data_IF_802556289533
#
_entry.id   IF_802556289533
#
_cell.length_a   1.000
_cell.length_b   1.000
_cell.length_c   1.000
_cell.angle_alpha   90.00
_cell.angle_beta   90.00
_cell.angle_gamma   90.00
#
_symmetry.space_group_name_H-M   'P 1'
#
loop_
_entity.id
_entity.type
_entity.pdbx_description
1 polymer ?
#
# COMPACT_ATOMS: atom_id res chain seq x y z
N UNK A 1 -8.36 -8.23 -8.41
CA UNK A 1 -8.80 -8.74 -7.72
C UNK A 1 -9.04 -8.50 -6.02
N UNK A 2 -9.86 -8.71 -5.37
CA UNK A 2 -10.46 -8.39 -4.09
C UNK A 2 -9.35 -8.69 -3.01
N UNK A 3 -8.46 -8.12 -3.01
CA UNK A 3 -7.25 -8.04 -2.43
C UNK A 3 -7.44 -7.21 -0.85
N UNK A 4 -7.35 -7.38 0.31
CA UNK A 4 -8.42 -7.30 1.07
C UNK A 4 -7.02 -6.22 2.26
N UNK A 5 -6.00 -5.91 1.14
CA UNK A 5 -4.39 -4.94 2.26
C UNK A 5 -4.91 -3.63 2.69
N UNK A 6 -4.57 -3.19 3.07
CA UNK A 6 -4.15 -1.61 3.67
C UNK A 6 -3.76 -0.55 2.64
N UNK A 7 -4.29 0.17 2.46
CA UNK A 7 -3.90 1.83 1.68
C UNK A 7 -3.93 2.27 2.68
N UNK A 8 -2.41 3.28 3.37
CA UNK A 8 -2.09 4.37 3.82
C UNK A 8 -1.89 5.36 3.25
N UNK A 9 -2.94 6.18 3.10
CA UNK A 9 -2.54 7.86 2.04
C UNK A 9 -2.63 8.87 3.56
N UNK A 10 -1.65 9.11 3.17
CA UNK A 10 -0.62 10.41 4.21
C UNK A 10 -0.22 11.91 3.18
N UNK A 11 -0.43 12.76 3.95
CA UNK A 11 0.20 14.11 2.90
C UNK A 11 1.71 14.20 3.57
N UNK A 12 2.48 14.91 2.36
CA UNK A 12 3.72 14.94 2.35
C UNK A 12 4.17 16.37 2.31
N UNK A 13 4.38 17.40 3.48
CA UNK A 13 4.47 18.47 3.12
C UNK A 13 6.01 18.82 2.25
N UNK A 14 7.01 17.83 2.73
CA UNK A 14 7.96 18.28 1.67
C UNK A 14 8.00 17.60 0.53
N UNK A 15 6.99 16.93 -0.26
CA UNK A 15 6.85 16.96 -1.59
C UNK A 15 5.37 17.73 -2.09
N UNK A 16 4.62 18.17 -1.20
CA UNK A 16 3.08 18.35 -1.62
C UNK A 16 2.46 17.82 -2.32
N UNK A 17 2.46 16.06 -2.17
CA UNK A 17 1.72 15.25 -2.68
C UNK A 17 1.05 14.25 -1.36
N UNK A 18 0.13 13.45 -1.63
CA UNK A 18 -0.06 12.20 -1.42
C UNK A 18 0.45 11.16 -1.34
N UNK A 19 1.30 11.06 -0.47
CA UNK A 19 1.68 9.53 -0.41
C UNK A 19 1.10 8.09 0.28
N UNK A 20 1.30 7.23 -0.59
CA UNK A 20 1.13 5.80 0.20
C UNK A 20 1.62 4.59 0.47
N UNK A 21 1.86 3.88 1.90
CA UNK A 21 2.27 3.00 2.00
C UNK A 21 1.30 1.95 2.50
N UNK A 22 1.88 0.54 2.13
CA UNK A 22 1.00 -0.56 2.23
C UNK A 22 1.85 -1.30 3.61
N UNK A 23 1.14 -0.95 4.49
CA UNK A 23 2.51 -1.81 6.10
C UNK A 23 2.33 -2.79 6.15
N UNK A 24 1.87 -3.66 5.23
CA UNK A 24 1.72 -5.50 4.94
C UNK A 24 2.73 -5.73 4.34
N UNK A 25 3.40 -5.02 3.60
CA UNK A 25 4.57 -5.35 2.65
C UNK A 25 5.70 -4.21 3.21
N UNK A 26 6.53 -5.22 4.46
CA UNK A 26 7.57 -4.62 5.10
C UNK A 26 8.59 -4.64 4.25
N UNK A 27 9.15 -5.28 3.16
CA UNK A 27 10.05 -5.58 2.51
C UNK A 27 10.16 -4.16 1.36
N UNK A 28 9.29 -4.18 1.18
CA UNK A 28 8.79 -3.23 -0.29
C UNK A 28 9.43 -1.42 0.21
N UNK A 29 10.07 -0.66 -0.25
CA UNK A 29 10.35 0.55 0.00
C UNK A 29 9.03 1.59 0.52
N UNK A 30 8.76 2.03 1.82
CA UNK A 30 7.78 3.00 1.34
C UNK A 30 8.14 4.29 2.10
N UNK A 31 7.31 4.86 1.80
CA UNK A 31 6.04 5.07 0.46
C UNK A 31 6.72 4.89 -0.79
N UNK A 32 5.53 3.73 -1.01
CA UNK A 32 5.33 3.10 -2.14
C UNK A 32 5.21 3.61 -3.92
N UNK A 33 4.17 4.22 -3.60
CA UNK A 33 3.58 5.51 -4.53
C UNK A 33 2.89 6.96 -4.01
N UNK A 34 2.57 7.19 -4.81
CA UNK A 34 2.10 9.16 -4.25
C UNK A 34 0.93 9.36 -5.71
N UNK A 35 0.21 10.72 -5.21
CA UNK A 35 -0.71 11.25 -5.73
C UNK A 35 -1.17 12.57 -5.71
N UNK A 36 -1.72 13.28 -6.44
CA UNK A 36 -1.60 14.83 -6.23
C UNK A 36 -2.99 15.09 -5.46
N UNK A 37 -3.84 14.02 -5.49
CA UNK A 37 -5.35 14.21 -5.32
C UNK A 37 -5.25 12.84 -4.33
N UNK A 38 -6.13 12.52 -3.43
CA UNK A 38 -6.40 11.20 -2.31
C UNK A 38 -6.93 10.28 -3.24
N UNK A 39 -7.62 9.98 -4.60
CA UNK A 39 -8.10 9.89 -5.16
C UNK A 39 -7.17 8.85 -6.36
N UNK A 40 -6.19 10.43 -6.88
CA UNK A 40 -4.90 9.09 -8.12
C UNK A 40 -4.00 8.74 -6.73
N UNK A 41 -3.49 9.01 -5.79
CA UNK A 41 -2.96 8.08 -4.56
C UNK A 41 -3.71 6.57 -4.26
N UNK A 42 -5.00 6.72 -4.24
CA UNK A 42 -5.73 5.64 -3.55
C UNK A 42 -5.62 4.71 -5.02
N UNK A 43 -5.81 5.55 -6.65
CA UNK A 43 -6.02 4.48 -7.80
C UNK A 43 -4.11 4.00 -7.89
N UNK A 44 -3.10 4.64 -7.88
CA UNK A 44 -1.57 4.02 -7.97
C UNK A 44 -1.20 3.17 -6.93
N UNK A 45 -1.73 3.63 -5.87
CA UNK A 45 -1.69 2.12 -4.67
C UNK A 45 -2.33 1.05 -5.00
N UNK A 46 -3.61 0.35 -5.44
CA UNK A 46 -4.21 -0.23 -6.12
C UNK A 46 -3.59 -0.91 -7.48
N UNK A 47 -2.79 0.02 -8.46
CA UNK A 47 -2.32 -0.92 -9.25
C UNK A 47 -0.90 -1.42 -9.01
N UNK A 48 -0.29 -0.47 -8.07
CA UNK A 48 0.63 -1.14 -7.55
C UNK A 48 0.60 -2.26 -6.62
N UNK A 49 -0.11 -2.46 -5.63
CA UNK A 49 -0.41 -3.88 -5.12
C UNK A 49 -0.66 -4.51 -5.58
N UNK A 50 -1.40 -4.34 -6.98
CA UNK A 50 -2.04 -5.70 -8.35
C UNK A 50 -0.59 -6.05 -8.46
N UNK A 51 0.15 -5.32 -8.79
CA UNK A 51 1.84 -5.47 -9.68
C UNK A 51 2.41 -6.56 -8.71
N UNK A 52 2.60 -6.04 -7.12
CA UNK A 52 3.36 -6.84 -6.08
C UNK A 52 2.88 -8.28 -5.58
N UNK A 53 1.61 -8.48 -6.30
CA UNK A 53 0.58 -9.42 -5.62
C UNK A 53 1.46 -10.17 -6.68
N UNK A 54 1.09 -9.96 -8.07
CA UNK A 54 2.00 -11.13 -9.39
C UNK A 54 3.43 -11.19 -9.06
N UNK A 55 3.94 -9.89 -8.82
CA UNK A 55 5.93 -10.39 -8.46
C UNK A 55 5.90 -11.27 -7.09
N UNK A 56 4.80 -11.81 -6.10
CA UNK A 56 5.47 -12.47 -4.89
C UNK A 56 4.83 -13.70 -5.59
N UNK A 57 3.70 -13.93 -6.10
CA UNK A 57 3.01 -15.44 -6.49
C UNK A 57 4.45 -16.10 -7.84
N UNK A 58 5.18 -14.86 -8.69
CA UNK A 58 6.01 -15.36 -9.45
C UNK A 58 7.11 -15.74 -9.18
N UNK A 59 7.64 -15.32 -8.16
CA UNK A 59 8.99 -15.39 -7.32
C UNK A 59 8.66 -16.38 -6.16
N UNK A 60 7.50 -16.89 -6.22
CA UNK A 60 7.00 -18.35 -4.89
C UNK A 60 6.83 -18.13 -4.21
N UNK A 61 7.07 -16.49 -3.61
CA UNK A 61 7.04 -15.44 -2.06
C UNK A 61 5.91 -16.21 -1.63
N UNK A 62 5.39 -16.11 -0.68
CA UNK A 62 4.17 -15.90 0.47
C UNK A 62 3.76 -14.77 0.57
N UNK A 63 2.50 -14.45 0.30
CA UNK A 63 1.71 -13.08 -0.18
C UNK A 63 1.66 -12.56 1.94
N UNK A 64 1.93 -11.61 2.89
CA UNK A 64 1.65 -11.28 3.98
C UNK A 64 0.67 -11.43 3.86
N UNK A 65 -0.08 -11.45 5.47
CA UNK A 65 -1.70 -11.66 5.81
C UNK A 65 -2.18 -9.97 5.87
N UNK A 66 -3.13 -9.51 5.16
CA UNK A 66 -3.94 -8.37 5.22
C UNK A 66 -4.41 -8.05 6.91
N UNK A 67 -3.97 -6.87 6.87
CA UNK A 67 -4.46 -5.82 8.44
C UNK A 67 -5.73 -5.88 8.04
N UNK A 68 -6.69 -6.23 9.05
CA UNK A 68 -8.06 -6.01 8.71
C UNK A 68 -8.64 -5.17 10.15
N UNK A 69 -9.19 -4.57 9.98
CA UNK A 69 -10.21 -3.37 11.31
C UNK A 69 -10.53 -4.26 12.52
N UNK A 70 -10.00 -4.24 13.51
CA UNK A 70 -10.06 -5.13 15.12
C UNK A 70 -8.56 -6.24 14.63
N UNK A 71 -7.77 -6.59 13.90
CA UNK A 71 -6.57 -7.32 14.19
C UNK A 71 -4.96 -6.40 14.13
N UNK A 72 -5.31 -4.82 14.74
CA UNK A 72 -4.43 -4.31 14.90
C UNK A 72 -3.87 -3.31 13.66
N UNK A 73 -4.23 -1.95 13.55
CA UNK A 73 -4.02 -0.84 13.13
C UNK A 73 -3.48 0.47 13.93
N UNK A 74 -2.70 -0.01 14.48
CA UNK A 74 -2.51 1.31 15.38
C UNK A 74 -1.48 2.64 14.55
N UNK A 75 -2.74 3.43 14.40
CA UNK A 75 -2.59 4.59 13.43
C UNK A 75 -1.84 5.62 14.75
N UNK A 76 -0.20 5.98 14.71
CA UNK A 76 0.12 7.16 16.03
C UNK A 76 -0.56 8.53 15.57
#
# INVERSE_FOLDING_TARGET
MNSHYSLIIQWSEEDRLFVVSLPEFTDVMQPCTHGHTYEEAAKHGQELLETLIELYQEDGKPLPEPQTLGKRLQIA
#
